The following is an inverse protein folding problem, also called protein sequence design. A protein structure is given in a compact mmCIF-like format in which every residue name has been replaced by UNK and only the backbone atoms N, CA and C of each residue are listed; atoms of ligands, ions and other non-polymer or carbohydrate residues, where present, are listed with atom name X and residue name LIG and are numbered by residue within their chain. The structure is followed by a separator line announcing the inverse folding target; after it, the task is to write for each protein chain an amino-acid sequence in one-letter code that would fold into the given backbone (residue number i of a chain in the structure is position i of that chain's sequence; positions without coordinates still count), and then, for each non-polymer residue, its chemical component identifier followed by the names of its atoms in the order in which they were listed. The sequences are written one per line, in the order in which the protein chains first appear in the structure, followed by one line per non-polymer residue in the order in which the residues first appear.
data_IF_201612842793
#
_entry.id   IF_201612842793
#
_cell.length_a   1.000
_cell.length_b   1.000
_cell.length_c   1.000
_cell.angle_alpha   90.00
_cell.angle_beta   90.00
_cell.angle_gamma   90.00
#
_symmetry.space_group_name_H-M   'P 1'
#
loop_
_entity.id
_entity.type
_entity.pdbx_description
1 polymer ?
#
# COMPACT_ATOMS: atom_id res chain seq x y z
N UNK A 1 -24.82 30.67 22.28
CA UNK A 1 -23.75 29.37 21.77
C UNK A 1 -24.69 28.73 20.83
N UNK A 2 -24.73 28.80 19.45
CA UNK A 2 -25.37 28.10 18.00
C UNK A 2 -23.93 26.53 18.00
N UNK A 3 -25.13 25.62 18.11
CA UNK A 3 -24.13 24.19 17.90
C UNK A 3 -24.10 24.14 16.52
N UNK A 4 -23.54 24.72 15.47
CA UNK A 4 -23.29 24.20 14.25
C UNK A 4 -23.53 23.07 14.15
N UNK A 5 -24.90 22.48 13.86
CA UNK A 5 -24.58 21.00 13.30
C UNK A 5 -24.14 20.70 11.86
N UNK A 6 -23.22 20.32 11.92
CA UNK A 6 -22.22 19.09 10.99
C UNK A 6 -23.36 18.90 10.07
N UNK A 7 -23.36 19.06 8.49
CA UNK A 7 -24.57 17.81 7.46
C UNK A 7 -23.90 16.54 7.93
N UNK A 8 -24.91 15.69 7.95
CA UNK A 8 -24.54 14.54 8.43
C UNK A 8 -24.80 13.99 7.05
N UNK A 9 -23.37 13.58 6.54
CA UNK A 9 -23.37 12.49 5.35
C UNK A 9 -24.19 11.21 5.51
N UNK A 10 -24.52 10.92 4.62
CA UNK A 10 -25.08 9.80 4.87
C UNK A 10 -24.93 8.66 5.25
N UNK A 11 -25.19 7.78 5.88
CA UNK A 11 -24.12 6.40 6.08
C UNK A 11 -23.71 5.73 4.68
N UNK A 12 -24.08 5.72 4.40
CA UNK A 12 -24.35 4.71 2.83
C UNK A 12 -23.22 5.34 1.99
N UNK A 13 -23.08 6.99 1.97
CA UNK A 13 -21.67 7.04 1.36
C UNK A 13 -20.41 7.22 2.30
N UNK A 14 -20.57 7.15 3.10
CA UNK A 14 -19.11 6.92 4.11
C UNK A 14 -19.15 5.29 3.65
N UNK A 15 -19.93 4.43 3.81
CA UNK A 15 -20.12 3.20 3.40
C UNK A 15 -19.22 2.59 2.51
N UNK A 16 -19.65 3.54 0.95
CA UNK A 16 -19.43 3.08 -0.11
C UNK A 16 -17.75 3.56 -0.51
N UNK A 17 -17.60 4.71 0.16
CA UNK A 17 -16.07 5.35 0.33
C UNK A 17 -15.06 4.52 1.36
N UNK A 18 -15.61 4.02 2.04
CA UNK A 18 -14.71 2.93 2.72
C UNK A 18 -14.14 1.89 2.17
N UNK A 19 -15.66 1.62 1.43
CA UNK A 19 -15.53 0.21 0.48
C UNK A 19 -14.13 0.38 -0.66
N UNK A 20 -14.64 1.67 -1.07
CA UNK A 20 -13.34 1.82 -2.17
C UNK A 20 -12.04 1.95 -1.98
N UNK A 21 -11.83 2.88 -0.98
CA UNK A 21 -10.92 2.79 -0.67
C UNK A 21 -9.68 1.61 0.41
N UNK A 22 -10.71 0.94 0.86
CA UNK A 22 -10.44 -0.85 1.39
C UNK A 22 -9.96 -1.53 -0.11
N UNK A 23 -10.89 -1.00 -0.99
CA UNK A 23 -10.48 -2.75 -2.17
C UNK A 23 -8.93 -1.82 -2.98
N UNK A 24 -8.91 -0.31 -3.15
CA UNK A 24 -7.44 0.16 -3.57
C UNK A 24 -6.43 -0.67 -2.44
N UNK A 25 -6.23 -0.22 -1.25
CA UNK A 25 -5.70 -0.79 -0.01
C UNK A 25 -5.15 -2.31 -0.18
N UNK A 26 -6.43 -3.09 -0.50
CA UNK A 26 -6.37 -4.38 -0.46
C UNK A 26 -4.89 -5.13 -1.65
N UNK A 27 -5.06 -3.98 -2.83
CA UNK A 27 -4.25 -3.88 -4.06
C UNK A 27 -3.28 -3.65 -3.72
N UNK A 28 -2.53 -2.64 -3.19
CA UNK A 28 -1.34 -2.16 -2.62
C UNK A 28 -0.82 -3.27 -1.27
N UNK A 29 -1.55 -4.00 -0.90
CA UNK A 29 -1.00 -5.10 0.30
C UNK A 29 -0.69 -6.08 -0.87
N UNK A 30 -1.69 -6.30 -1.70
CA UNK A 30 -1.33 -7.47 -2.28
C UNK A 30 -0.08 -7.55 -3.73
N UNK A 31 -0.01 -6.43 -3.88
CA UNK A 31 0.82 -5.64 -4.44
C UNK A 31 2.79 -6.08 -4.21
N UNK A 32 3.16 -5.39 -2.72
CA UNK A 32 3.80 -5.85 -1.64
C UNK A 32 4.72 -7.28 -1.60
N UNK A 33 3.35 -8.23 -2.17
CA UNK A 33 4.22 -9.82 -2.28
C UNK A 33 3.79 -10.29 -3.66
N UNK A 34 4.01 -9.56 -4.69
CA UNK A 34 4.01 -10.02 -6.05
C UNK A 34 4.99 -11.12 -6.29
N UNK A 35 6.13 -10.28 -5.97
CA UNK A 35 7.30 -11.50 -6.15
C UNK A 35 7.54 -12.44 -5.07
N UNK A 36 7.15 -12.31 -3.61
CA UNK A 36 7.67 -13.17 -3.00
C UNK A 36 7.10 -15.31 -3.01
N UNK A 37 5.82 -15.17 -3.65
CA UNK A 37 5.52 -16.05 -3.60
C UNK A 37 5.51 -16.70 -4.91
N UNK A 38 6.42 -16.17 -5.61
CA UNK A 38 6.69 -16.88 -7.49
C UNK A 38 8.73 -16.87 -6.97
N UNK A 39 9.15 -16.58 -6.35
CA UNK A 39 10.67 -17.16 -6.09
C UNK A 39 11.02 -18.08 -6.34
N UNK A 40 10.51 -19.36 -5.73
CA UNK A 40 10.77 -20.73 -6.83
C UNK A 40 10.93 -20.49 -7.86
N UNK A 41 10.20 -20.23 -8.90
CA UNK A 41 10.01 -19.52 -10.55
C UNK A 41 10.76 -18.84 -10.99
N UNK A 42 10.89 -17.56 -10.18
CA UNK A 42 11.57 -16.50 -10.68
C UNK A 42 13.36 -17.17 -10.08
N UNK A 43 13.79 -17.87 -9.23
CA UNK A 43 15.12 -18.53 -9.32
C UNK A 43 15.69 -19.14 -10.09
N UNK A 44 14.80 -20.23 -10.78
CA UNK A 44 14.85 -21.03 -11.92
C UNK A 44 15.25 -20.38 -13.09
N UNK A 45 14.23 -19.03 -13.38
CA UNK A 45 13.92 -18.83 -15.11
C UNK A 45 15.16 -17.43 -15.16
N UNK A 46 16.12 -17.28 -13.67
CA UNK A 46 16.80 -16.00 -14.19
C UNK A 46 18.11 -16.56 -13.55
N UNK A 47 18.14 -17.29 -13.30
CA UNK A 47 19.38 -18.46 -12.31
C UNK A 47 20.25 -17.39 -11.70
N UNK A 48 19.28 -16.84 -10.54
CA UNK A 48 19.44 -16.20 -9.50
C UNK A 48 19.12 -16.78 -8.33
N UNK A 49 19.98 -16.28 -7.12
CA UNK A 49 20.39 -16.76 -5.49
C UNK A 49 18.65 -16.31 -4.84
N UNK A 50 18.06 -16.67 -4.14
CA UNK A 50 16.97 -16.10 -3.02
C UNK A 50 17.23 -14.84 -2.25
N UNK A 51 18.67 -14.43 -2.51
CA UNK A 51 19.00 -13.23 -1.59
C UNK A 51 19.06 -12.07 -3.16
N UNK A 52 19.53 -12.64 -4.30
CA UNK A 52 18.94 -11.44 -5.15
C UNK A 52 17.58 -11.08 -5.02
N UNK A 53 16.87 -12.02 -5.38
CA UNK A 53 15.09 -11.70 -4.72
C UNK A 53 14.71 -11.05 -4.05
N UNK A 54 15.01 -11.39 -2.99
CA UNK A 54 15.04 -10.48 -1.53
C UNK A 54 15.77 -8.87 -1.90
N UNK A 55 16.84 -8.97 -2.61
CA UNK A 55 17.24 -7.73 -2.80
C UNK A 55 16.45 -6.71 -3.80
N UNK A 56 15.38 -7.45 -4.75
CA UNK A 56 14.27 -6.58 -5.53
C UNK A 56 12.36 -6.53 -4.49
N UNK A 57 12.45 -6.98 -3.56
CA UNK A 57 11.71 -6.35 -2.37
C UNK A 57 12.32 -5.73 -1.57
N UNK A 58 13.56 -5.35 -1.42
CA UNK A 58 14.41 -4.35 -0.62
C UNK A 58 14.47 -3.06 -1.59
N UNK A 59 14.13 -3.38 -2.93
CA UNK A 59 14.45 -2.25 -3.42
C UNK A 59 12.56 -1.63 -3.61
N UNK A 60 12.03 -2.88 -3.89
CA UNK A 60 10.16 -2.49 -3.68
C UNK A 60 9.85 -1.29 -2.22
N UNK A 61 10.68 -1.72 -1.06
CA UNK A 61 10.19 -1.12 0.14
C UNK A 61 10.68 -0.18 0.52
N UNK A 62 11.98 0.27 0.08
CA UNK A 62 12.91 1.31 -0.21
C UNK A 62 12.03 2.45 -0.66
N UNK A 63 11.96 2.30 -1.73
CA UNK A 63 11.63 3.50 -2.93
C UNK A 63 9.86 3.42 -2.64
N UNK A 64 8.93 2.63 -1.78
CA UNK A 64 8.15 3.07 -1.77
C UNK A 64 8.08 3.95 -0.17
N UNK A 65 8.62 3.69 0.51
CA UNK A 65 9.19 4.15 2.11
C UNK A 65 9.27 5.38 1.48
N UNK A 66 10.08 5.54 0.46
CA UNK A 66 10.61 7.11 0.21
C UNK A 66 9.49 8.03 -0.37
N UNK A 67 8.71 7.65 -1.30
CA UNK A 67 7.49 7.94 -2.37
C UNK A 67 6.44 8.43 -1.12
N UNK A 68 6.44 7.14 -0.05
CA UNK A 68 5.27 7.68 0.66
C UNK A 68 5.60 8.82 1.66
N UNK A 69 6.26 8.99 2.40
CA UNK A 69 7.33 10.20 2.49
C UNK A 69 6.99 11.50 2.10
N UNK A 70 7.27 11.42 0.76
CA UNK A 70 6.82 12.90 -0.23
C UNK A 70 5.67 12.90 -0.62
N UNK A 71 4.98 11.47 -1.09
CA UNK A 71 3.59 12.15 -1.61
C UNK A 71 2.18 12.37 -0.91
N UNK A 72 2.36 12.87 0.59
CA UNK A 72 1.44 13.64 0.80
C UNK A 72 1.50 15.03 0.52
N UNK A 73 2.41 15.85 0.38
CA UNK A 73 2.72 16.89 -0.46
C UNK A 73 2.18 17.08 -1.90
N UNK A 74 2.18 15.92 -2.59
CA UNK A 74 1.38 15.64 -4.08
C UNK A 74 -0.17 15.60 -3.58
N UNK A 75 -0.67 14.76 -2.62
CA UNK A 75 -1.76 14.70 -2.63
C UNK A 75 -2.63 15.87 -1.79
N UNK A 76 -1.86 17.02 -1.67
CA UNK A 76 -2.06 18.15 -0.80
C UNK A 76 -2.11 18.88 -1.90
N UNK A 77 -1.45 19.17 -3.14
CA UNK A 77 -0.89 19.86 -4.02
C UNK A 77 -2.64 19.46 -5.54
N UNK A 78 -2.50 18.05 -5.91
CA UNK A 78 -2.71 17.55 -7.07
C UNK A 78 -4.73 16.79 -6.41
N UNK A 79 -4.67 16.42 -5.10
CA UNK A 79 -5.81 15.71 -4.69
C UNK A 79 -5.42 14.18 -4.61
N UNK A 80 -6.26 13.95 -3.75
CA UNK A 80 -6.53 12.49 -3.68
C UNK A 80 -6.76 11.48 -4.69
N UNK A 81 -7.63 11.62 -5.55
CA UNK A 81 -8.19 10.95 -6.57
C UNK A 81 -7.03 10.46 -7.53
N UNK A 82 -6.07 11.45 -8.19
CA UNK A 82 -5.79 11.40 -9.82
C UNK A 82 -4.18 10.89 -8.92
N UNK A 83 -3.93 11.12 -8.09
CA UNK A 83 -2.83 10.17 -7.07
C UNK A 83 -2.96 9.04 -6.94
N UNK A 84 -4.21 8.37 -6.15
CA UNK A 84 -4.97 7.00 -5.69
C UNK A 84 -5.02 6.48 -7.29
N UNK A 85 -4.94 6.94 -8.22
CA UNK A 85 -5.24 6.20 -9.75
C UNK A 85 -3.78 5.92 -10.51
N UNK A 86 -3.15 7.14 -10.52
CA UNK A 86 -1.77 7.09 -10.59
C UNK A 86 -1.06 6.05 -10.11
N UNK A 87 -1.16 5.33 -8.61
CA UNK A 87 -0.46 5.00 -7.81
C UNK A 87 -1.44 3.40 -8.10
N UNK A 88 -2.50 3.29 -8.15
CA UNK A 88 -3.40 1.94 -8.90
C UNK A 88 -2.54 1.06 -10.59
N UNK A 89 -2.29 2.11 -11.05
CA UNK A 89 -1.91 2.05 -12.84
C UNK A 89 -0.46 1.59 -12.84
N UNK A 90 0.34 2.33 -12.01
CA UNK A 90 1.70 1.98 -11.78
C UNK A 90 1.68 0.31 -11.35
N UNK A 91 1.25 -0.09 -10.48
CA UNK A 91 0.76 -1.52 -9.81
C UNK A 91 0.46 -2.45 -10.71
N UNK A 92 -0.68 -2.19 -11.60
CA UNK A 92 -1.00 -2.93 -12.65
C UNK A 92 0.18 -2.77 -13.97
N UNK A 93 0.95 -1.72 -14.08
CA UNK A 93 1.87 -2.20 -14.99
C UNK A 93 3.21 -2.13 -15.10
N UNK A 94 3.53 -2.80 -13.74
CA UNK A 94 4.55 -3.09 -12.85
C UNK A 94 4.46 -4.60 -12.84
N UNK A 95 3.19 -4.73 -12.66
CA UNK A 95 3.01 -6.29 -12.42
C UNK A 95 2.78 -7.10 -13.90
N UNK A 96 2.38 -6.51 -14.88
CA UNK A 96 2.80 -6.47 -16.51
C UNK A 96 3.95 -6.62 -17.07
N UNK A 97 4.96 -5.60 -16.56
CA UNK A 97 6.43 -4.93 -16.56
C UNK A 97 6.98 -6.50 -16.02
N UNK A 98 6.97 -7.00 -14.95
CA UNK A 98 7.30 -8.14 -14.02
C UNK A 98 7.22 -9.35 -15.28
N UNK A 99 5.84 -9.71 -15.30
CA UNK A 99 5.74 -11.04 -16.46
C UNK A 99 6.35 -10.77 -17.72
N UNK A 100 6.91 -9.26 -18.33
CA UNK A 100 7.37 -9.37 -19.69
C UNK A 100 8.84 -9.54 -19.45
N UNK A 101 9.11 -9.52 -18.26
CA UNK A 101 10.76 -9.04 -17.84
C UNK A 101 11.55 -10.67 -18.20
N UNK A 102 12.72 -10.19 -19.20
CA UNK A 102 13.46 -11.35 -19.47
C UNK A 102 15.28 -11.11 -18.81
N UNK A 103 15.18 -10.29 -17.96
CA UNK A 103 16.33 -10.27 -16.92
C UNK A 103 16.42 -9.86 -15.34
N UNK A 104 17.41 -10.13 -15.25
CA UNK A 104 17.13 -9.65 -13.36
C UNK A 104 17.05 -8.37 -13.26
N UNK A 105 17.66 -7.40 -13.82
CA UNK A 105 17.82 -5.69 -13.95
C UNK A 105 16.31 -5.09 -14.86
N UNK A 106 15.27 -5.62 -15.39
CA UNK A 106 14.19 -5.48 -16.17
C UNK A 106 13.40 -5.94 -14.21
N UNK A 107 13.41 -6.76 -13.50
CA UNK A 107 12.85 -7.10 -12.46
C UNK A 107 13.03 -5.98 -11.54
N UNK A 108 14.22 -5.78 -11.42
CA UNK A 108 14.40 -4.48 -10.49
C UNK A 108 13.71 -3.18 -11.08
N UNK A 109 14.27 -2.79 -12.36
CA UNK A 109 13.43 -1.90 -12.80
C UNK A 109 11.60 -1.87 -12.21
N UNK A 110 10.83 -2.64 -12.70
CA UNK A 110 10.00 -3.10 -12.26
C UNK A 110 9.72 -2.92 -10.99
N UNK A 111 10.46 -3.05 -9.71
CA UNK A 111 10.28 -3.53 -8.42
C UNK A 111 10.33 -1.74 -8.22
N UNK A 112 11.40 -0.86 -8.66
CA UNK A 112 11.00 0.71 -8.91
C UNK A 112 9.84 1.01 -8.81
N UNK A 113 9.45 0.53 -9.87
CA UNK A 113 7.98 0.98 -10.69
C UNK A 113 6.57 0.92 -9.41
N UNK A 114 6.62 -0.20 -8.79
CA UNK A 114 5.80 -0.81 -8.14
C UNK A 114 5.76 -0.11 -6.93
N UNK A 115 7.27 -0.14 -6.16
CA UNK A 115 7.34 1.00 -4.83
C UNK A 115 6.80 1.96 -5.27
N UNK A 116 7.06 3.12 -5.89
CA UNK A 116 6.48 4.27 -6.27
C UNK A 116 5.08 4.42 -6.73
N UNK A 117 4.53 3.10 -6.95
CA UNK A 117 2.79 2.93 -7.35
C UNK A 117 2.83 3.16 -6.03
N UNK A 118 3.09 1.80 -5.15
CA UNK A 118 2.53 1.35 -3.94
C UNK A 118 2.48 2.80 -2.84
N UNK A 119 3.70 3.53 -2.44
CA UNK A 119 4.39 4.63 -2.04
C UNK A 119 3.35 5.66 -1.56
N UNK A 120 2.01 5.49 -2.36
CA UNK A 120 0.90 6.87 -2.88
C UNK A 120 -0.28 6.59 -1.39
N UNK A 121 -0.38 5.19 -1.16
CA UNK A 121 -1.66 4.82 -1.10
C UNK A 121 -2.09 5.28 0.83
N UNK A 122 -1.09 4.96 1.58
CA UNK A 122 -1.58 5.59 3.30
C UNK A 122 -1.67 7.18 2.79
N UNK A 123 -0.89 8.17 2.43
CA UNK A 123 -1.09 9.30 2.55
C UNK A 123 -2.71 9.82 1.66
N UNK A 124 -3.16 8.78 0.85
CA UNK A 124 -4.25 9.42 0.16
C UNK A 124 -5.61 8.82 0.88
N UNK A 125 -5.21 7.62 1.14
CA UNK A 125 -6.44 6.71 2.28
C UNK A 125 -6.24 7.26 3.16
N UNK A 126 -5.28 8.00 4.28
CA UNK A 126 -6.00 8.90 5.05
C UNK A 126 -6.14 10.24 4.79
N UNK A 127 -5.89 10.54 3.93
CA UNK A 127 -6.46 11.81 3.59
C UNK A 127 -8.29 11.91 2.83
N UNK A 128 -8.11 10.21 2.44
CA UNK A 128 -10.02 10.42 2.33
C UNK A 128 -10.64 10.09 3.46
N UNK A 129 -10.18 9.14 4.18
CA UNK A 129 -10.85 9.15 5.19
C UNK A 129 -10.87 9.76 6.22
N UNK A 130 -10.00 10.65 6.84
CA UNK A 130 -10.19 11.73 7.91
C UNK A 130 -11.29 12.83 7.31
N UNK A 131 -11.22 13.14 5.77
CA UNK A 131 -11.76 14.62 5.65
C UNK A 131 -13.32 13.98 5.16
N UNK A 132 -13.04 12.89 4.75
CA UNK A 132 -14.67 12.40 4.12
C UNK A 132 -15.44 11.40 4.76
N UNK A 133 -15.20 10.77 5.79
CA UNK A 133 -15.58 9.51 6.78
C UNK A 133 -16.22 10.97 8.13
N UNK A 134 -17.85 10.62 8.37
CA UNK A 134 -18.07 11.15 9.26
C UNK A 134 -16.91 10.92 11.11
N UNK A 135 -16.85 11.59 11.68
CA UNK A 135 -16.42 11.39 12.98
C UNK A 135 -16.51 10.12 13.64
N UNK A 136 -17.63 9.76 14.07
CA UNK A 136 -18.72 8.53 14.29
C UNK A 136 -17.88 7.17 13.66
N UNK A 137 -17.77 7.59 12.70
CA UNK A 137 -17.11 5.83 12.13
C UNK A 137 -15.85 5.66 11.75
N UNK A 138 -14.83 7.02 12.15
CA UNK A 138 -13.59 6.58 11.58
C UNK A 138 -13.07 5.56 12.25
N UNK A 139 -13.55 4.85 13.60
CA UNK A 139 -12.73 3.83 13.77
C UNK A 139 -13.05 2.96 12.99
N UNK A 140 -14.18 2.57 12.37
CA UNK A 140 -14.91 1.50 11.69
C UNK A 140 -13.78 1.56 10.29
N UNK A 141 -14.05 2.69 10.06
CA UNK A 141 -13.11 2.91 8.66
C UNK A 141 -11.94 2.23 8.82
N UNK A 142 -11.51 2.61 9.92
CA UNK A 142 -9.36 2.26 10.02
C UNK A 142 -9.75 0.55 10.33
N UNK A 143 -10.82 0.31 10.62
CA UNK A 143 -10.69 -1.14 11.20
C UNK A 143 -10.87 -1.74 9.99
N UNK A 144 -11.74 -1.25 8.95
CA UNK A 144 -11.87 -2.01 7.21
C UNK A 144 -10.75 -1.76 6.89
N UNK A 145 -9.94 -0.62 6.82
CA UNK A 145 -8.98 -0.37 5.63
C UNK A 145 -7.66 -1.50 6.37
N UNK A 146 -7.27 -1.66 7.81
CA UNK A 146 -6.56 -2.49 8.60
C UNK A 146 -6.83 -4.14 7.83
N UNK A 147 -8.19 -4.00 8.08
CA UNK A 147 -8.62 -6.11 7.13
C UNK A 147 -8.54 -5.73 6.06
N UNK A 148 -8.74 -4.67 5.26
CA UNK A 148 -8.35 -5.28 3.75
C UNK A 148 -7.62 -5.59 3.15
N UNK A 149 -6.02 -4.56 3.77
CA UNK A 149 -4.70 -4.32 4.09
C UNK A 149 -4.24 -6.34 4.28
N UNK A 150 -5.01 -6.66 5.54
CA UNK A 150 -4.64 -8.01 5.73
C UNK A 150 -4.88 -9.21 4.76
N UNK A 151 -6.29 -9.14 4.10
CA UNK A 151 -6.62 -9.57 2.99
C UNK A 151 -5.81 -9.57 1.51
N UNK A 152 -5.17 -8.61 1.14
CA UNK A 152 -4.53 -8.36 0.27
C UNK A 152 -3.23 -9.23 0.47
N UNK A 153 -2.19 -9.09 1.50
CA UNK A 153 -1.36 -10.03 1.94
C UNK A 153 -2.01 -11.67 1.62
N UNK A 154 -2.99 -12.06 2.13
CA UNK A 154 -3.29 -13.19 2.41
C UNK A 154 -3.99 -13.59 0.70
N UNK A 155 -4.19 -12.71 0.38
CA UNK A 155 -4.75 -12.91 -1.48
C UNK A 155 -3.52 -13.13 -2.32
N UNK A 156 -2.79 -12.70 -2.29
CA UNK A 156 -1.49 -12.59 -2.89
C UNK A 156 -0.65 -14.08 -3.29
N UNK A 157 0.14 -14.74 -2.21
CA UNK A 157 0.51 -16.25 -2.42
C UNK A 157 -0.86 -17.13 -2.53
N UNK A 158 -2.32 -16.81 -2.33
CA UNK A 158 -3.46 -17.52 -2.18
C UNK A 158 -3.72 -17.90 -3.79
N UNK A 159 -3.68 -16.51 -4.78
CA UNK A 159 -3.80 -16.49 -6.05
C UNK A 159 -2.39 -17.01 -6.64
N UNK A 160 -1.45 -15.97 -6.36
CA UNK A 160 -0.30 -16.32 -7.51
C UNK A 160 0.80 -17.59 -7.26
N UNK A 161 0.66 -18.61 -6.70
CA UNK A 161 1.50 -19.71 -6.23
C UNK A 161 0.03 -21.32 -7.03
N UNK A 162 -0.84 -20.94 -6.69
CA UNK A 162 -1.77 -21.96 -8.12
C UNK A 162 -1.53 -21.64 -9.27
N UNK A 163 -1.80 -19.99 -9.54
CA UNK A 163 -1.58 -19.67 -11.13
C UNK A 163 -0.43 -19.91 -11.67
N UNK A 164 0.88 -20.15 -11.05
CA UNK A 164 2.24 -20.24 -11.70
C UNK A 164 2.67 -21.80 -11.75
N UNK A 165 1.86 -22.54 -10.53
CA UNK A 165 2.20 -24.18 -10.61
C UNK A 165 1.31 -24.49 -11.60
N UNK A 166 -0.23 -23.93 -12.24
CA UNK A 166 -0.59 -24.48 -13.25
C UNK A 166 -0.52 -24.17 -14.37
N UNK A 167 -0.25 -22.93 -14.80
CA UNK A 167 0.00 -22.07 -15.92
C UNK A 167 1.62 -21.77 -16.17
N UNK A 168 1.75 -20.75 -15.35
CA UNK A 168 3.38 -19.98 -15.17
C UNK A 168 3.16 -18.93 -14.46
N UNK A 169 4.55 -18.66 -13.49
CA UNK A 169 4.81 -17.05 -13.25
C UNK A 169 4.43 -15.67 -13.78
N UNK A 170 4.80 -15.81 -15.20
CA UNK A 170 4.07 -14.97 -16.31
C UNK A 170 2.57 -14.51 -16.27
N UNK A 171 1.71 -15.68 -16.25
CA UNK A 171 0.40 -15.65 -16.25
C UNK A 171 -0.19 -15.03 -14.82
N UNK A 172 0.63 -15.48 -13.83
CA UNK A 172 -0.05 -15.14 -12.31
C UNK A 172 -0.17 -14.04 -12.31
N UNK A 173 1.32 -13.05 -12.77
CA UNK A 173 2.00 -11.82 -12.85
C UNK A 173 1.00 -11.02 -13.52
N UNK A 174 0.50 -11.81 -14.81
CA UNK A 174 -0.89 -10.80 -15.41
C UNK A 174 -2.07 -10.83 -14.90
N UNK A 175 -2.35 -11.46 -14.58
CA UNK A 175 -3.92 -11.80 -13.84
C UNK A 175 -3.61 -10.54 -12.92
N UNK A 176 -2.63 -10.49 -11.83
CA UNK A 176 -2.16 -9.71 -11.24
C UNK A 176 -2.57 -8.28 -11.75
N UNK A 177 -1.43 -8.13 -12.76
CA UNK A 177 -1.71 -7.20 -13.47
C UNK A 177 -3.33 -6.63 -14.05
N UNK A 178 -3.70 -7.30 -14.35
CA UNK A 178 -5.36 -7.24 -14.80
C UNK A 178 -6.35 -6.87 -13.65
N UNK A 179 -6.03 -7.62 -12.58
CA UNK A 179 -6.91 -7.44 -11.13
C UNK A 179 -6.20 -6.33 -10.88
N UNK A 180 -5.29 -5.01 -11.05
CA UNK A 180 -5.30 -3.98 -10.51
C UNK A 180 -6.09 -3.05 -11.45
N UNK A 181 -5.89 -3.41 -12.60
CA UNK A 181 -6.73 -2.51 -13.66
C UNK A 181 -8.36 -2.43 -13.25
N UNK A 182 -8.84 -3.48 -13.13
CA UNK A 182 -10.19 -4.03 -12.74
C UNK A 182 -10.73 -3.24 -11.60
N UNK A 183 -9.52 -2.78 -10.71
CA UNK A 183 -10.20 -2.45 -9.58
C UNK A 183 -10.05 -0.91 -9.68
N UNK A 184 -8.85 -0.44 -10.74
CA UNK A 184 -8.61 0.83 -11.13
C UNK A 184 -10.24 1.43 -11.80
N UNK A 185 -10.69 0.32 -12.42
CA UNK A 185 -11.83 0.69 -13.47
C UNK A 185 -13.01 0.76 -12.81
N UNK A 186 -13.11 0.02 -11.46
CA UNK A 186 -14.34 -0.19 -10.60
C UNK A 186 -14.28 1.61 -9.90
N UNK A 187 -13.21 1.73 -9.32
CA UNK A 187 -12.58 2.90 -8.68
C UNK A 187 -12.91 4.39 -9.66
N UNK A 188 -12.77 4.01 -10.69
CA UNK A 188 -13.07 5.20 -12.32
C UNK A 188 -14.58 5.51 -12.39
N UNK A 189 -15.59 4.49 -12.22
CA UNK A 189 -16.56 4.33 -12.38
C UNK A 189 -16.99 5.22 -10.62
N UNK A 190 -16.65 5.01 -9.79
CA UNK A 190 -16.78 5.80 -8.95
C UNK A 190 -16.45 7.11 -8.20
N UNK A 191 -15.82 7.44 -9.45
CA UNK A 191 -14.36 8.64 -9.11
C UNK A 191 -15.12 9.96 -8.31
N UNK A 192 -16.83 9.93 -8.55
CA UNK A 192 -17.26 10.92 -7.74
C UNK A 192 -17.05 11.20 -6.23
N UNK A 193 -16.90 9.53 -5.48
CA UNK A 193 -17.00 9.70 -4.40
C UNK A 193 -15.74 9.97 -3.58
N UNK A 194 -14.67 9.74 -4.49
CA UNK A 194 -13.43 9.77 -4.11
C UNK A 194 -12.86 11.53 -4.67
N UNK A 195 -13.02 12.38 -5.01
CA UNK A 195 -12.91 13.65 -5.25
C UNK A 195 -12.63 14.57 -4.04
N UNK A 196 -12.26 15.53 -3.93
CA UNK A 196 -11.97 15.87 -2.36
C UNK A 196 -12.00 17.39 -3.22
N UNK A 197 -12.40 18.23 -2.35
CA UNK A 197 -12.05 19.98 -2.18
C UNK A 197 -11.21 20.42 -1.30
N UNK A 198 -10.10 20.47 -1.94
CA UNK A 198 -8.64 20.53 -1.88
C UNK A 198 -8.87 21.82 -0.54
N UNK A 199 -9.45 23.57 -1.32
CA UNK A 199 -9.86 24.07 -0.52
C UNK A 199 -10.97 24.17 0.41
N UNK A 200 -11.59 23.53 0.60
CA UNK A 200 -12.43 23.40 1.80
C UNK A 200 -11.35 23.34 3.18
N UNK A 201 -11.92 23.96 4.29
CA UNK A 201 -11.45 24.05 5.27
C UNK A 201 -10.96 22.59 6.16
N UNK A 202 -9.93 22.34 6.52
CA UNK A 202 -9.79 21.22 7.53
C UNK A 202 -10.87 20.88 8.36
N UNK A 203 -11.39 19.76 8.44
CA UNK A 203 -12.22 19.71 9.69
C UNK A 203 -11.31 20.09 11.26
N UNK A 204 -11.83 20.84 12.06
CA UNK A 204 -11.89 20.97 13.43
C UNK A 204 -11.00 19.91 14.47
N UNK A 205 -10.10 20.35 14.89
CA UNK A 205 -9.64 18.42 14.94
C UNK A 205 -8.30 18.52 14.97
N UNK A 206 -7.65 18.62 13.51
CA UNK A 206 -6.65 18.91 13.09
C UNK A 206 -5.61 20.18 12.48
N UNK A 207 -5.87 20.90 13.49
CA UNK A 207 -5.13 22.49 13.58
C UNK A 207 -3.95 22.16 13.75
N UNK A 208 -3.36 21.75 12.73
CA UNK A 208 -1.75 22.36 12.79
C UNK A 208 -2.01 23.34 12.06
N UNK A 209 -1.20 24.23 13.40
CA UNK A 209 -0.95 25.85 12.60
C UNK A 209 0.18 25.87 11.61
N UNK A 210 -0.90 26.25 10.76
CA UNK A 210 -0.51 27.10 9.24
C UNK A 210 1.38 27.79 9.53
N UNK A 211 1.71 27.94 10.77
CA UNK A 211 3.22 28.75 10.64
C UNK A 211 4.14 27.44 11.57
N UNK A 212 3.68 26.69 11.47
CA UNK A 212 4.64 25.62 12.08
C UNK A 212 5.55 24.74 11.08
N UNK A 213 6.94 25.13 11.50
CA UNK A 213 7.38 24.21 10.13
C UNK A 213 6.97 22.71 9.73
N UNK A 214 7.20 22.55 8.52
CA UNK A 214 6.64 21.02 8.25
C UNK A 214 7.60 20.07 8.49
N UNK A 215 8.75 20.10 9.23
CA UNK A 215 8.98 19.48 10.69
C UNK A 215 8.68 19.18 11.64
N UNK A 216 7.78 20.52 12.11
CA UNK A 216 7.88 20.41 13.51
C UNK A 216 7.35 19.02 14.39
N UNK A 217 6.27 18.21 13.48
CA UNK A 217 6.06 16.77 14.11
C UNK A 217 7.17 15.89 14.88
N UNK A 218 8.30 16.18 13.76
CA UNK A 218 9.42 15.44 14.51
C UNK A 218 9.84 15.77 16.23
N UNK A 219 9.53 16.95 16.36
CA UNK A 219 9.89 17.45 17.60
C UNK A 219 8.94 16.61 18.88
N UNK A 220 7.92 16.07 18.62
CA UNK A 220 6.66 15.11 19.35
C UNK A 220 7.31 14.23 19.35
N UNK A 221 7.78 13.33 20.81
CA UNK A 221 8.27 12.69 21.56
C UNK A 221 7.75 11.03 21.11
N UNK A 222 5.91 11.05 20.78
CA UNK A 222 5.21 9.85 20.78
C UNK A 222 5.90 9.71 19.03
N UNK A 223 6.27 10.35 18.43
CA UNK A 223 6.71 10.03 16.95
C UNK A 223 7.95 9.03 16.99
N UNK A 224 8.72 9.25 18.00
CA UNK A 224 10.24 8.91 17.70
C UNK A 224 9.82 7.56 18.56
N UNK A 225 9.18 7.06 19.71
CA UNK A 225 8.32 6.17 20.50
C UNK A 225 7.75 5.24 19.68
N UNK A 226 6.63 5.73 18.61
CA UNK A 226 5.94 4.76 17.86
C UNK A 226 7.04 4.27 16.67
N UNK A 227 8.39 4.93 15.97
CA UNK A 227 9.57 4.24 15.43
C UNK A 227 10.05 3.60 16.25
N UNK A 228 10.31 3.50 17.11
CA UNK A 228 11.37 2.97 18.36
C UNK A 228 10.77 1.85 18.55
N UNK A 229 9.05 1.59 18.92
CA UNK A 229 8.38 0.51 18.97
C UNK A 229 8.31 -0.72 17.55
N UNK A 230 8.23 -0.42 16.45
CA UNK A 230 8.08 -0.43 15.15
C UNK A 230 9.47 -1.15 14.51
N UNK A 231 10.39 -0.61 15.19
CA UNK A 231 12.12 -1.13 14.63
C UNK A 231 12.36 -1.67 15.70
N UNK A 232 11.75 -1.94 16.93
CA UNK A 232 12.02 -3.27 17.56
C UNK A 232 10.99 -4.29 17.64
N UNK A 233 10.07 -4.27 17.36
CA UNK A 233 9.41 -5.37 16.77
C UNK A 233 9.95 -6.11 15.47
N UNK A 234 10.30 -5.20 14.63
CA UNK A 234 10.91 -5.73 13.56
C UNK A 234 12.34 -6.56 13.50
N UNK A 235 13.19 -6.00 14.25
CA UNK A 235 14.45 -6.96 14.75
C UNK A 235 14.11 -8.36 15.36
N UNK A 236 12.88 -8.11 17.02
CA UNK A 236 12.54 -9.57 17.17
C UNK A 236 12.01 -10.18 16.67
N UNK A 237 11.43 -10.30 15.36
CA UNK A 237 11.05 -10.99 14.37
C UNK A 237 12.46 -11.47 13.33
N UNK A 238 12.88 -10.45 13.26
CA UNK A 238 14.00 -11.04 12.57
C UNK A 238 14.85 -12.34 13.43
N UNK A 239 15.11 -11.85 14.80
CA UNK A 239 15.61 -13.08 15.29
C UNK A 239 15.51 -13.96 15.67
N UNK A 240 13.70 -14.11 15.96
CA UNK A 240 13.24 -15.52 16.28
C UNK A 240 13.12 -16.16 14.79
N UNK A 241 12.86 -15.81 13.68
CA UNK A 241 13.39 -16.01 12.68
C UNK A 241 14.88 -16.87 12.22
N UNK A 242 15.57 -16.17 12.66
CA UNK A 242 17.11 -16.81 12.25
C UNK A 242 17.35 -18.06 13.78
N UNK A 243 16.46 -17.50 14.97
CA UNK A 243 16.93 -18.83 15.79
C UNK A 243 16.41 -20.15 15.36
N UNK A 244 15.09 -19.95 15.03
CA UNK A 244 14.24 -21.45 14.05
C UNK A 244 15.29 -21.68 13.21
N UNK A 245 15.70 -21.17 12.39
CA UNK A 245 16.49 -21.52 11.14
C UNK A 245 17.68 -22.68 11.89
N UNK A 246 18.43 -21.87 12.86
CA UNK A 246 19.41 -22.46 13.61
C UNK A 246 19.38 -24.01 14.46
N UNK A 247 17.66 -24.22 14.69
CA UNK A 247 17.29 -25.11 15.17
C UNK A 247 17.00 -26.07 14.51
N UNK A 248 16.38 -25.76 13.30
CA UNK A 248 16.35 -26.38 12.31
C UNK A 248 17.39 -27.13 11.55
N UNK A 249 18.43 -26.47 11.17
CA UNK A 249 19.88 -27.13 10.85
C UNK A 249 20.94 -27.75 11.76
N UNK A 250 20.58 -27.80 12.71
CA UNK A 250 21.82 -28.29 13.95
C UNK A 250 21.45 -29.98 13.28
N UNK A 251 22.32 -30.82 13.23
CA UNK A 251 22.52 -31.91 12.73
C UNK A 251 22.36 -32.87 13.85
N UNK A 252 21.70 -33.62 14.05
CA UNK A 252 20.95 -34.80 15.09
C UNK A 252 22.36 -35.32 15.96
#
# INVERSE_FOLDING_TARGET
MTTATLPTRPAREDVTLIALVGLAHSISHFSQLLLAPLFPWLKDAFNVSYAELGLLMTIFFVVSCVVQTLSGFVVDKLGPRPVLFAGLALLGLAAFGFSASQSYWMLALFSVVAGVGNGVFHPVDYTLINRKVHPSRLGHAFSVHGITGSLGWALAPAMLAPLASLYSWRVALMCAGALAFVVLAVLWVYREQLSLDMAAPKKAGAAVNDNEHTLAFLKIPAVWLGIAVVQGVLIVNAFNVGKVRRTALAPA
#
